data_IF_907346085383
#
_entry.id   IF_907346085383
#
_cell.length_a   1.000
_cell.length_b   1.000
_cell.length_c   1.000
_cell.angle_alpha   90.00
_cell.angle_beta   90.00
_cell.angle_gamma   90.00
#
_symmetry.space_group_name_H-M   'P 1'
#
loop_
_entity.id
_entity.type
_entity.pdbx_description
1 polymer ?
#
# COMPACT_ATOMS: atom_id res chain seq x y z
N UNK A 1 9.96 25.04 11.23
CA UNK A 1 8.68 25.65 11.35
C UNK A 1 7.90 26.07 9.77
N UNK A 2 8.75 27.03 9.17
CA UNK A 2 8.26 27.95 8.04
C UNK A 2 8.09 26.52 7.03
N UNK A 3 8.89 25.78 6.73
CA UNK A 3 8.40 24.94 5.51
C UNK A 3 7.37 24.07 6.08
N UNK A 4 6.92 23.97 7.29
CA UNK A 4 6.19 22.74 7.46
C UNK A 4 4.23 23.56 7.40
N UNK A 5 4.47 24.66 7.63
CA UNK A 5 3.60 25.81 7.86
C UNK A 5 3.40 26.09 6.06
N UNK A 6 4.32 26.07 5.21
CA UNK A 6 4.02 26.09 3.89
C UNK A 6 3.58 25.14 2.97
N UNK A 7 3.92 23.68 3.26
CA UNK A 7 3.23 22.75 2.82
C UNK A 7 1.47 22.71 3.03
N UNK A 8 1.19 22.57 4.41
CA UNK A 8 0.00 22.99 4.83
C UNK A 8 -0.65 23.52 4.50
N UNK A 9 -0.31 24.86 3.68
CA UNK A 9 -1.35 26.12 3.08
C UNK A 9 -1.28 25.44 1.45
N UNK A 10 -0.04 24.99 1.04
CA UNK A 10 -0.01 24.23 -0.12
C UNK A 10 -1.44 22.71 -0.68
N UNK A 11 -1.48 22.53 0.69
CA UNK A 11 -2.17 20.94 0.59
C UNK A 11 -3.22 21.23 1.21
N UNK A 12 -4.04 22.55 1.31
CA UNK A 12 -5.21 22.61 2.62
C UNK A 12 -6.01 21.57 2.26
N UNK A 13 -6.70 22.24 0.44
CA UNK A 13 -8.09 21.52 0.12
C UNK A 13 -7.86 19.98 0.42
N UNK A 14 -6.86 19.17 0.99
CA UNK A 14 -6.73 17.88 0.63
C UNK A 14 -6.75 17.64 2.09
N UNK A 15 -6.02 18.05 3.00
CA UNK A 15 -5.93 17.51 3.93
C UNK A 15 -6.92 17.23 5.42
N UNK A 16 -8.72 18.08 5.08
CA UNK A 16 -9.80 17.83 5.25
C UNK A 16 -10.96 17.00 4.77
N UNK A 17 -10.50 16.22 3.53
CA UNK A 17 -11.17 15.82 2.27
C UNK A 17 -12.32 14.68 3.07
N UNK A 18 -11.80 13.95 3.80
CA UNK A 18 -12.92 13.53 4.87
C UNK A 18 -14.61 14.34 5.74
N UNK A 19 -14.19 15.77 5.50
CA UNK A 19 -15.35 16.55 5.93
C UNK A 19 -16.20 16.58 5.04
N UNK A 20 -15.82 16.12 3.90
CA UNK A 20 -17.13 16.45 2.82
C UNK A 20 -17.07 15.07 2.15
N UNK A 21 -16.03 14.26 2.08
CA UNK A 21 -16.33 12.89 1.76
C UNK A 21 -16.65 11.75 2.81
N UNK A 22 -17.85 11.27 3.23
CA UNK A 22 -18.20 10.60 4.62
C UNK A 22 -17.09 9.20 4.22
N UNK A 23 -17.08 8.88 3.02
CA UNK A 23 -16.24 6.99 2.58
C UNK A 23 -14.76 7.73 2.54
N UNK A 24 -14.41 8.31 2.96
CA UNK A 24 -12.79 8.64 2.98
C UNK A 24 -12.94 9.06 4.34
N UNK A 25 -12.01 8.20 5.10
CA UNK A 25 -11.45 8.24 6.63
C UNK A 25 -10.55 9.80 6.96
N UNK A 26 -10.92 9.56 8.08
CA UNK A 26 -9.88 11.17 8.76
C UNK A 26 -8.86 10.36 9.51
N UNK A 27 -8.56 9.26 10.03
CA UNK A 27 -7.41 8.23 10.12
C UNK A 27 -6.41 7.81 8.69
N UNK A 28 -4.90 7.45 9.03
CA UNK A 28 -4.11 7.03 8.40
C UNK A 28 -4.46 6.41 7.04
N UNK A 29 -4.44 6.67 5.75
CA UNK A 29 -5.24 6.24 4.31
C UNK A 29 -4.79 5.23 4.37
N UNK A 30 -5.51 4.55 3.73
CA UNK A 30 -5.48 2.74 3.39
C UNK A 30 -3.90 2.51 2.44
N UNK A 31 -3.87 3.46 1.55
CA UNK A 31 -2.50 3.84 1.12
C UNK A 31 -1.16 3.52 1.78
N UNK A 32 -1.26 4.60 2.58
CA UNK A 32 0.28 4.75 3.91
C UNK A 32 0.51 3.48 4.34
N UNK A 33 -0.76 2.46 4.96
CA UNK A 33 -0.77 1.68 5.40
C UNK A 33 -0.09 0.44 4.50
N UNK A 34 -0.71 -0.08 3.11
CA UNK A 34 0.09 -0.27 1.80
C UNK A 34 1.83 -0.14 1.77
N UNK A 35 1.88 1.20 1.39
CA UNK A 35 3.55 1.18 1.68
C UNK A 35 4.44 0.91 2.57
N UNK A 36 3.92 0.81 3.77
CA UNK A 36 4.72 0.28 4.87
C UNK A 36 5.19 -0.84 5.12
N UNK A 37 4.82 -1.58 4.32
CA UNK A 37 5.16 -3.32 4.28
C UNK A 37 6.74 -3.31 3.82
N UNK A 38 6.75 -2.51 2.66
CA UNK A 38 7.90 -1.98 1.85
C UNK A 38 9.08 -1.62 2.57
N UNK A 39 8.68 -0.85 4.06
CA UNK A 39 10.12 -0.49 4.60
C UNK A 39 9.99 -1.26 5.52
N UNK A 40 9.49 -1.53 6.15
CA UNK A 40 9.32 -3.42 7.04
C UNK A 40 10.60 -4.06 6.05
N UNK A 41 9.96 -4.66 4.86
CA UNK A 41 10.83 -5.71 4.50
C UNK A 41 12.50 -5.24 4.07
N UNK A 42 12.36 -3.59 4.00
CA UNK A 42 13.73 -2.70 3.67
C UNK A 42 14.43 -2.68 4.77
N UNK A 43 13.96 -2.49 6.38
CA UNK A 43 14.28 -2.02 7.21
C UNK A 43 14.80 -3.40 8.48
N UNK A 44 13.65 -4.22 8.68
CA UNK A 44 13.62 -5.21 9.45
C UNK A 44 14.07 -6.72 8.90
N UNK A 45 13.26 -7.10 7.85
CA UNK A 45 13.13 -8.50 7.17
C UNK A 45 14.21 -8.61 5.77
N UNK A 46 15.57 -8.07 6.85
CA UNK A 46 16.77 -8.22 5.59
C UNK A 46 16.48 -7.53 4.24
N UNK A 47 16.36 -6.69 3.90
CA UNK A 47 16.35 -5.82 2.73
C UNK A 47 16.38 -6.57 1.16
N UNK A 48 16.07 -5.62 0.25
CA UNK A 48 16.09 -6.16 -1.03
C UNK A 48 17.76 -6.28 -1.66
N UNK A 49 18.35 -7.56 -2.05
CA UNK A 49 19.67 -7.35 -2.68
C UNK A 49 20.06 -6.96 -4.35
N UNK A 50 18.66 -7.33 -4.71
CA UNK A 50 18.59 -6.79 -6.22
C UNK A 50 17.05 -5.77 -6.21
N UNK A 51 17.47 -5.93 -7.41
CA UNK A 51 15.96 -4.90 -8.07
C UNK A 51 14.63 -6.11 -8.98
N UNK A 52 14.92 -7.25 -8.98
CA UNK A 52 13.81 -7.79 -9.33
C UNK A 52 13.32 -8.71 -8.37
N UNK A 53 14.18 -8.68 -7.28
CA UNK A 53 13.07 -9.34 -6.07
C UNK A 53 12.75 -7.80 -5.28
N UNK A 54 12.77 -6.86 -5.53
CA UNK A 54 12.06 -5.75 -4.94
C UNK A 54 10.81 -6.20 -5.68
N UNK A 55 10.56 -5.96 -7.15
CA UNK A 55 9.60 -6.04 -7.99
C UNK A 55 8.33 -7.06 -8.01
N UNK A 56 9.22 -8.59 -7.30
CA UNK A 56 8.72 -9.67 -7.28
C UNK A 56 7.93 -9.28 -5.64
N UNK A 57 8.67 -8.85 -4.78
CA UNK A 57 8.27 -8.74 -3.37
C UNK A 57 6.76 -7.89 -3.76
N UNK A 58 6.75 -6.35 -4.26
CA UNK A 58 5.52 -5.51 -5.21
C UNK A 58 4.99 -5.92 -5.56
N UNK A 59 4.78 -6.88 -6.42
CA UNK A 59 3.98 -7.81 -7.31
C UNK A 59 2.88 -8.18 -6.11
N UNK A 60 3.66 -9.41 -5.32
CA UNK A 60 3.40 -10.44 -4.44
C UNK A 60 2.31 -9.76 -3.84
N UNK A 61 3.27 -8.46 -3.21
CA UNK A 61 2.21 -7.18 -2.02
C UNK A 61 0.53 -7.09 -2.74
N UNK A 62 0.83 -6.41 -3.84
CA UNK A 62 -0.27 -6.19 -4.58
C UNK A 62 -1.80 -6.99 -4.61
N UNK A 63 -1.32 -8.19 -4.95
CA UNK A 63 -2.33 -9.22 -4.80
C UNK A 63 -2.51 -9.12 -3.79
N UNK A 64 -1.91 -9.84 -2.71
CA UNK A 64 -2.45 -9.66 -1.52
C UNK A 64 -3.20 -8.49 -0.64
N UNK A 65 -2.54 -7.32 -0.80
CA UNK A 65 -3.44 -6.39 -0.43
C UNK A 65 -4.69 -5.88 -1.23
N UNK A 66 -5.08 -6.08 -2.54
CA UNK A 66 -6.09 -6.50 -3.29
C UNK A 66 -6.88 -7.72 -3.16
N UNK A 67 -6.38 -8.28 -2.73
CA UNK A 67 -7.62 -9.65 -1.87
C UNK A 67 -7.86 -9.34 -0.66
N UNK A 68 -7.28 -8.78 0.45
CA UNK A 68 -7.87 -8.22 1.10
C UNK A 68 -8.43 -6.83 1.36
N UNK A 69 -8.55 -6.09 0.55
CA UNK A 69 -9.68 -5.09 -0.12
C UNK A 69 -10.96 -5.03 -0.26
N UNK A 70 -11.08 -6.34 -0.92
CA UNK A 70 -12.40 -7.13 -1.69
C UNK A 70 -12.46 -8.55 -0.68
N UNK A 71 -12.13 -8.68 0.56
CA UNK A 71 -12.51 -9.15 2.02
C UNK A 71 -12.43 -10.73 1.14
N UNK A 72 -11.39 -11.21 0.29
CA UNK A 72 -11.30 -12.78 -0.34
C UNK A 72 -10.14 -13.02 0.29
N UNK A 73 -9.75 -14.67 0.83
CA UNK A 73 -9.00 -15.38 1.50
C UNK A 73 -7.23 -15.04 0.50
N UNK A 74 -6.51 -14.80 1.30
CA UNK A 74 -5.35 -14.49 0.88
C UNK A 74 -4.35 -15.64 0.24
N UNK A 75 -4.60 -16.71 0.71
CA UNK A 75 -3.81 -18.05 0.52
C UNK A 75 -4.96 -18.49 -0.36
N UNK A 76 -6.06 -18.63 -0.64
CA UNK A 76 -7.12 -18.95 -2.20
C UNK A 76 -6.52 -17.97 -3.38
N UNK A 77 -6.63 -16.53 -3.50
CA UNK A 77 -6.19 -16.09 -4.19
C UNK A 77 -4.85 -16.01 -4.52
N UNK A 78 -3.62 -16.28 -3.70
CA UNK A 78 -2.42 -16.89 -4.51
C UNK A 78 -2.31 -17.97 -4.83
N UNK A 79 -2.66 -18.88 -4.52
CA UNK A 79 -2.85 -20.47 -5.21
C UNK A 79 -3.81 -20.38 -6.47
N UNK A 80 -4.90 -19.46 -6.50
CA UNK A 80 -5.48 -19.32 -7.79
C UNK A 80 -4.34 -18.73 -9.13
N UNK A 81 -3.64 -17.48 -8.55
CA UNK A 81 -2.53 -16.93 -9.41
C UNK A 81 -1.36 -17.98 -9.70
N UNK A 82 -1.31 -18.70 -8.76
CA UNK A 82 -0.28 -20.09 -8.76
C UNK A 82 -0.33 -21.07 -9.64
N UNK A 83 -1.50 -21.14 -10.28
CA UNK A 83 -2.29 -22.46 -10.98
C UNK A 83 -2.51 -21.57 -11.89
N UNK A 84 -2.88 -20.76 -12.26
CA UNK A 84 -2.95 -19.83 -13.78
C UNK A 84 -1.36 -20.75 -14.26
N UNK A 85 -2.10 -21.54 -14.91
CA UNK A 85 -1.00 -22.15 -16.33
C UNK A 85 -1.06 -20.95 -17.25
N UNK A 86 0.33 -20.90 -17.41
CA UNK A 86 -0.28 -19.69 -18.81
C UNK A 86 0.08 -20.88 -20.10
N UNK A 87 -0.89 -20.61 -20.60
CA UNK A 87 -1.36 -21.83 -22.04
C UNK A 87 -0.65 -20.67 -22.96
#
# INVERSE_FOLDING_TARGET
MVTFQKRIIKYRDHILTFLYHPDVPADNNGSERTIRNVKVKQKISGQFKIFAAAENFAILRSIIDTAIKNGQNVFLALNTIADYKRN
#
